data_IF_304975412087
#
_entry.id   IF_304975412087
#
_cell.length_a   1.000
_cell.length_b   1.000
_cell.length_c   1.000
_cell.angle_alpha   90.00
_cell.angle_beta   90.00
_cell.angle_gamma   90.00
#
_symmetry.space_group_name_H-M   'P 1'
#
loop_
_entity.id
_entity.type
_entity.pdbx_description
1 polymer ?
#
# COMPACT_ATOMS: atom_id res chain seq x y z
N UNK A 1 -11.75 -24.40 -80.10
CA UNK A 1 -11.95 -23.64 -78.49
C UNK A 1 -10.35 -22.75 -78.70
N UNK A 2 -10.15 -21.47 -78.50
CA UNK A 2 -9.43 -20.63 -78.50
C UNK A 2 -9.51 -20.00 -76.53
N UNK A 3 -8.44 -20.26 -76.03
CA UNK A 3 -8.23 -19.83 -75.05
C UNK A 3 -7.21 -18.39 -75.25
N UNK A 4 -8.25 -17.22 -74.93
CA UNK A 4 -7.35 -15.86 -74.12
C UNK A 4 -6.15 -16.40 -73.64
N UNK A 5 -4.82 -15.73 -73.53
CA UNK A 5 -3.86 -15.94 -72.47
C UNK A 5 -3.86 -14.27 -71.99
N UNK A 6 -3.73 -14.28 -70.61
CA UNK A 6 -4.46 -12.82 -70.28
C UNK A 6 -2.51 -12.39 -70.49
N UNK A 7 -2.27 -11.32 -70.68
CA UNK A 7 -1.36 -10.41 -70.72
C UNK A 7 -0.64 -10.06 -69.28
N UNK A 8 -0.23 -10.67 -68.82
CA UNK A 8 0.37 -10.09 -67.35
C UNK A 8 1.50 -9.06 -67.21
N UNK A 9 0.92 -7.74 -67.33
CA UNK A 9 1.41 -6.64 -67.03
C UNK A 9 2.35 -6.84 -65.87
N UNK A 10 3.59 -6.53 -65.67
CA UNK A 10 4.25 -6.86 -64.47
C UNK A 10 4.47 -5.61 -63.74
N UNK A 11 4.25 -5.70 -62.43
CA UNK A 11 4.86 -4.64 -61.43
C UNK A 11 5.80 -3.54 -61.99
N UNK A 12 5.78 -1.91 -61.96
CA UNK A 12 6.96 -1.12 -62.63
C UNK A 12 7.31 -0.84 -60.99
N UNK A 13 8.65 -0.49 -61.31
CA UNK A 13 9.81 -0.27 -60.28
C UNK A 13 9.45 0.82 -59.16
N UNK A 14 8.48 1.65 -60.00
CA UNK A 14 7.69 3.08 -59.29
C UNK A 14 6.68 2.12 -58.61
N UNK A 15 5.80 1.68 -58.72
CA UNK A 15 4.64 1.00 -57.74
C UNK A 15 5.35 -0.12 -56.57
N UNK A 16 6.25 -0.77 -56.91
CA UNK A 16 6.80 -1.16 -55.96
C UNK A 16 7.68 0.39 -54.95
N UNK A 17 8.29 0.88 -54.99
CA UNK A 17 8.94 1.53 -54.17
C UNK A 17 7.40 2.37 -53.66
N UNK A 18 6.44 2.86 -53.81
CA UNK A 18 5.27 3.24 -53.70
C UNK A 18 4.62 2.26 -52.12
N UNK A 19 4.67 1.12 -52.84
CA UNK A 19 4.35 -0.08 -52.09
C UNK A 19 4.47 0.23 -50.74
N UNK A 20 6.27 -0.03 -50.95
CA UNK A 20 6.72 -0.22 -49.60
C UNK A 20 6.90 1.05 -48.30
N UNK A 21 7.12 1.94 -49.40
CA UNK A 21 6.73 3.39 -48.92
C UNK A 21 5.21 3.61 -47.84
N UNK A 22 4.25 3.15 -48.63
CA UNK A 22 3.23 2.62 -48.18
C UNK A 22 2.92 1.91 -46.33
N UNK A 23 3.89 0.78 -47.04
CA UNK A 23 3.56 -0.32 -45.90
C UNK A 23 4.56 0.18 -44.97
N UNK A 24 5.62 0.96 -45.03
CA UNK A 24 6.84 1.31 -43.89
C UNK A 24 6.03 2.59 -42.85
N UNK A 25 5.23 3.21 -43.51
CA UNK A 25 4.25 4.06 -42.98
C UNK A 25 3.09 3.62 -41.94
N UNK A 26 2.61 2.48 -42.90
CA UNK A 26 1.49 1.59 -41.82
C UNK A 26 2.09 0.94 -40.94
N UNK A 27 3.55 0.03 -40.71
CA UNK A 27 3.99 -0.67 -39.99
C UNK A 27 4.33 0.58 -38.83
N UNK A 28 5.02 1.64 -39.33
CA UNK A 28 5.57 2.82 -37.81
C UNK A 28 4.41 3.16 -37.39
N UNK A 29 3.34 3.47 -37.94
CA UNK A 29 2.10 3.68 -37.09
C UNK A 29 1.89 2.60 -35.81
N UNK A 30 1.34 1.28 -36.60
CA UNK A 30 1.48 0.45 -35.95
C UNK A 30 2.24 -0.05 -34.87
N UNK A 31 3.35 -0.28 -34.87
CA UNK A 31 4.42 -0.07 -33.82
C UNK A 31 4.36 0.76 -32.71
N UNK A 32 3.76 1.57 -33.15
CA UNK A 32 3.85 2.99 -31.99
C UNK A 32 2.63 2.57 -31.33
N UNK A 33 1.63 2.58 -32.11
CA UNK A 33 0.31 1.54 -31.05
C UNK A 33 0.70 1.11 -30.14
N UNK A 34 0.92 0.01 -30.36
CA UNK A 34 1.84 -1.47 -30.10
C UNK A 34 2.75 -0.89 -28.26
N UNK A 35 3.55 0.18 -28.31
CA UNK A 35 4.10 0.34 -27.73
C UNK A 35 3.86 0.99 -26.52
N UNK A 36 2.81 1.92 -27.27
CA UNK A 36 1.61 2.58 -25.96
C UNK A 36 0.65 1.39 -25.19
N UNK A 37 0.31 0.67 -26.47
CA UNK A 37 -0.77 -0.51 -26.14
C UNK A 37 -0.01 -1.14 -24.55
N UNK A 38 1.52 -1.31 -24.78
CA UNK A 38 2.19 -2.54 -23.86
C UNK A 38 2.57 -1.69 -22.69
N UNK A 39 2.91 -0.09 -22.71
CA UNK A 39 3.56 0.92 -21.41
C UNK A 39 2.10 0.68 -20.85
N UNK A 40 0.85 1.12 -21.48
CA UNK A 40 -0.25 1.40 -20.57
C UNK A 40 -0.49 0.01 -20.02
N UNK A 41 -0.57 -0.93 -20.41
CA UNK A 41 -1.23 -2.65 -20.10
C UNK A 41 0.09 -2.74 -18.71
N UNK A 42 1.19 -2.49 -18.68
CA UNK A 42 2.30 -2.69 -17.90
C UNK A 42 1.68 -2.11 -16.57
N UNK A 43 1.40 -0.10 -17.14
CA UNK A 43 0.74 0.83 -15.59
C UNK A 43 -0.41 0.00 -15.00
N UNK A 44 -0.91 -0.13 -16.20
CA UNK A 44 -2.56 -0.55 -15.49
C UNK A 44 -2.25 -1.76 -14.45
N UNK A 45 -1.54 -2.44 -14.31
CA UNK A 45 -1.27 -3.92 -14.10
C UNK A 45 -0.78 -3.68 -13.04
N UNK A 46 0.18 -2.67 -12.68
CA UNK A 46 0.95 -2.10 -10.83
C UNK A 46 0.16 -1.38 -10.19
N UNK A 47 -1.33 -0.29 -11.50
CA UNK A 47 -2.08 -0.07 -10.30
C UNK A 47 -3.34 -0.80 -9.92
N UNK A 48 -3.58 -2.05 -10.45
CA UNK A 48 -4.21 -3.37 -9.86
C UNK A 48 -3.75 -4.11 -8.86
N UNK A 49 -2.73 -4.07 -8.98
CA UNK A 49 -2.02 -5.13 -7.62
C UNK A 49 -1.74 -4.36 -6.62
N UNK A 50 -1.37 -2.37 -6.65
CA UNK A 50 -1.63 -1.84 -5.65
C UNK A 50 -3.28 -1.27 -4.99
N UNK A 51 -4.13 -1.92 -5.59
CA UNK A 51 -5.71 -1.59 -5.49
C UNK A 51 -5.89 -3.26 -4.40
N UNK A 52 -5.37 -4.25 -4.80
CA UNK A 52 -5.42 -5.25 -4.30
C UNK A 52 -5.30 -5.56 -3.12
N UNK A 53 -3.50 -5.39 -3.08
CA UNK A 53 -2.85 -5.27 -1.74
C UNK A 53 -3.67 -4.15 -0.54
N UNK A 54 -3.89 -3.20 -0.96
CA UNK A 54 -4.45 -1.61 -0.33
C UNK A 54 -5.80 -2.25 0.25
N UNK A 55 -6.41 -2.69 -0.69
CA UNK A 55 -8.22 -3.39 -0.07
C UNK A 55 -7.15 -4.24 1.03
N UNK A 56 -6.80 -6.00 1.05
CA UNK A 56 -6.11 -6.50 1.85
C UNK A 56 -5.82 -6.19 3.27
N UNK A 57 -4.82 -4.77 2.97
CA UNK A 57 -4.26 -4.20 4.16
C UNK A 57 -5.44 -3.79 4.64
N UNK A 58 -6.05 -3.24 4.31
CA UNK A 58 -7.34 -1.86 5.00
C UNK A 58 -8.38 -3.00 5.67
N UNK A 59 -8.58 -4.45 5.11
CA UNK A 59 -9.03 -5.93 6.06
C UNK A 59 -8.24 -6.25 7.34
N UNK A 60 -7.12 -5.97 7.14
CA UNK A 60 -6.31 -6.56 8.06
C UNK A 60 -6.19 -5.62 9.33
N UNK A 61 -6.05 -4.00 8.87
CA UNK A 61 -5.94 -2.81 9.70
C UNK A 61 -7.29 -3.47 10.32
N UNK A 62 -8.33 -2.89 9.60
CA UNK A 62 -9.60 -3.07 10.28
C UNK A 62 -10.14 -4.75 11.39
N UNK A 63 -9.57 -5.54 11.01
CA UNK A 63 -9.48 -6.68 11.80
C UNK A 63 -8.57 -6.30 13.30
N UNK A 64 -7.25 -5.29 12.88
CA UNK A 64 -6.38 -5.56 14.47
C UNK A 64 -7.15 -4.56 15.12
N UNK A 65 -7.86 -3.76 14.50
CA UNK A 65 -7.93 -2.42 14.90
C UNK A 65 -9.81 -3.09 15.85
N UNK A 66 -10.75 -3.73 14.81
CA UNK A 66 -11.50 -4.74 16.30
C UNK A 66 -11.59 -5.14 17.13
N UNK A 67 -10.08 -6.01 17.18
CA UNK A 67 -9.62 -6.45 18.46
C UNK A 67 -8.82 -6.04 19.11
N UNK A 68 -8.43 -4.63 19.12
CA UNK A 68 -7.76 -3.76 19.65
C UNK A 68 -8.08 -3.90 21.17
N UNK A 69 -7.21 -3.36 22.33
CA UNK A 69 -7.52 -3.50 23.74
C UNK A 69 -8.22 -5.06 24.02
N UNK A 70 -7.97 -6.08 23.45
CA UNK A 70 -8.44 -7.44 24.16
C UNK A 70 -6.72 -8.32 24.55
N UNK A 71 -7.23 -9.09 25.74
CA UNK A 71 -8.00 -8.53 26.53
C UNK A 71 -7.61 -8.03 27.77
N UNK A 72 -8.79 -6.61 27.87
CA UNK A 72 -8.95 -5.49 28.62
C UNK A 72 -8.53 -6.28 30.03
N UNK A 73 -7.90 -5.21 31.22
CA UNK A 73 -7.56 -5.00 32.21
C UNK A 73 -9.13 -5.49 33.24
N UNK A 74 -9.91 -5.60 32.57
CA UNK A 74 -11.19 -5.64 33.19
C UNK A 74 -11.87 -7.23 33.01
N UNK A 75 -10.84 -7.78 32.33
CA UNK A 75 -11.31 -9.26 32.25
C UNK A 75 -10.88 -10.41 33.43
N UNK A 76 -10.01 -10.08 33.95
CA UNK A 76 -8.82 -10.29 35.28
C UNK A 76 -10.01 -10.38 36.16
N UNK A 77 -9.97 -11.12 37.15
CA UNK A 77 -10.64 -11.13 38.81
C UNK A 77 -9.22 -10.28 40.04
N UNK A 78 -8.38 -10.66 39.11
CA UNK A 78 -7.15 -10.18 39.62
C UNK A 78 -6.57 -9.41 38.96
N UNK A 79 -5.75 -8.79 38.82
CA UNK A 79 -4.89 -8.27 37.80
C UNK A 79 -3.41 -9.11 37.68
N UNK A 80 -3.39 -9.66 36.27
CA UNK A 80 -2.27 -10.25 36.47
C UNK A 80 -0.49 -9.15 36.67
N UNK A 81 0.57 -9.80 37.64
CA UNK A 81 1.52 -9.12 37.74
C UNK A 81 2.23 -8.92 36.29
N UNK A 82 2.24 -9.69 35.55
CA UNK A 82 2.88 -9.84 33.89
C UNK A 82 1.50 -9.24 33.00
N UNK A 83 2.31 -7.82 32.70
CA UNK A 83 1.63 -7.33 31.73
C UNK A 83 1.55 -7.49 30.44
N UNK A 84 2.31 -8.25 30.11
CA UNK A 84 2.08 -8.74 28.81
C UNK A 84 1.04 -9.77 28.64
N UNK A 85 0.13 -10.25 29.24
CA UNK A 85 -1.30 -10.71 29.71
C UNK A 85 -2.61 -10.10 29.08
N UNK A 86 -2.30 -9.01 29.20
CA UNK A 86 -3.47 -7.88 28.76
C UNK A 86 -3.24 -6.71 27.90
N UNK A 87 -4.01 -5.48 27.37
CA UNK A 87 -3.77 -4.74 26.92
C UNK A 87 -3.84 -3.62 28.08
N UNK A 88 -2.57 -2.64 27.69
CA UNK A 88 -2.92 -1.34 28.55
C UNK A 88 -3.94 -0.26 28.19
N UNK A 89 -4.26 -0.34 26.95
CA UNK A 89 -5.57 0.44 26.03
C UNK A 89 -5.10 -0.29 24.35
N UNK A 90 -6.28 -0.15 23.98
CA UNK A 90 -6.06 -0.46 22.68
C UNK A 90 -5.28 0.20 21.57
N UNK A 91 -4.79 1.27 22.04
CA UNK A 91 -3.41 1.89 21.30
C UNK A 91 -2.73 2.29 21.77
N UNK A 92 -1.07 1.98 21.49
CA UNK A 92 -0.33 2.91 22.80
C UNK A 92 0.03 4.37 22.66
N UNK A 93 -0.10 4.52 23.84
CA UNK A 93 1.09 6.12 24.05
C UNK A 93 -0.66 6.97 24.18
N UNK A 94 -1.56 6.27 24.10
CA UNK A 94 -3.50 6.88 24.34
C UNK A 94 -3.45 7.62 25.44
N UNK A 95 -4.37 8.37 26.11
CA UNK A 95 -4.40 9.43 27.34
C UNK A 95 -4.45 7.79 28.70
N UNK A 96 -3.76 7.66 29.56
CA UNK A 96 -3.69 6.56 30.40
C UNK A 96 -3.12 5.25 30.31
N UNK A 97 -1.76 5.48 28.81
CA UNK A 97 -1.59 3.74 28.51
C UNK A 97 -0.46 3.69 29.66
N UNK A 98 -0.59 2.77 30.37
CA UNK A 98 -0.02 2.31 31.62
C UNK A 98 1.43 1.16 31.42
N UNK A 99 1.25 0.75 29.91
CA UNK A 99 2.31 0.00 29.51
C UNK A 99 3.91 0.76 29.46
N UNK A 100 4.97 1.47 29.84
CA UNK A 100 5.77 1.68 29.09
C UNK A 100 5.94 3.09 29.92
N UNK A 101 6.99 3.69 29.64
CA UNK A 101 8.06 5.10 30.59
C UNK A 101 7.10 6.25 30.00
N UNK A 102 5.99 6.79 30.55
CA UNK A 102 5.39 7.85 29.83
C UNK A 102 6.36 9.40 29.90
N UNK A 103 6.00 9.36 28.29
CA UNK A 103 6.71 10.58 27.67
C UNK A 103 7.07 11.99 28.60
N UNK A 104 7.74 12.37 29.47
CA UNK A 104 7.76 13.25 30.24
C UNK A 104 7.99 14.96 29.37
N UNK A 105 7.16 15.34 29.56
CA UNK A 105 7.88 17.39 29.16
C UNK A 105 8.58 17.35 29.41
N UNK A 106 10.04 17.61 27.76
CA UNK A 106 11.10 17.69 28.07
C UNK A 106 11.85 16.23 27.93
N UNK A 107 11.53 15.20 27.87
CA UNK A 107 12.51 13.85 27.82
C UNK A 107 12.65 13.99 26.67
N UNK A 108 13.42 13.21 25.91
CA UNK A 108 14.02 12.58 24.67
C UNK A 108 13.32 10.88 24.16
N UNK A 109 11.68 10.98 24.28
CA UNK A 109 11.37 9.67 23.52
C UNK A 109 10.84 10.17 22.46
N UNK A 110 10.59 8.54 21.86
CA UNK A 110 10.14 8.86 20.22
C UNK A 110 8.60 9.11 20.16
N UNK A 111 8.05 10.51 19.82
CA UNK A 111 6.86 10.78 19.94
C UNK A 111 6.13 9.79 18.24
N UNK A 112 5.25 9.11 18.73
CA UNK A 112 4.52 8.67 17.50
C UNK A 112 4.11 10.31 16.63
N UNK A 113 4.20 9.36 15.27
CA UNK A 113 4.35 10.28 14.22
C UNK A 113 2.99 10.46 13.89
N UNK A 114 2.64 11.27 12.97
CA UNK A 114 1.01 11.32 12.61
C UNK A 114 0.53 10.36 11.62
N UNK A 115 1.37 9.48 10.86
CA UNK A 115 1.10 8.01 10.21
C UNK A 115 1.70 7.49 11.39
N UNK A 116 1.76 7.14 12.59
CA UNK A 116 2.10 5.68 13.38
C UNK A 116 1.09 5.58 14.14
N UNK A 117 0.87 3.90 13.77
CA UNK A 117 -0.36 3.30 14.74
C UNK A 117 0.23 2.11 15.44
N UNK A 118 -0.07 1.75 16.81
CA UNK A 118 0.17 0.72 17.62
C UNK A 118 -0.44 0.18 18.03
N UNK A 119 -0.93 -0.91 18.11
CA UNK A 119 -2.15 -1.61 18.56
C UNK A 119 -2.13 -2.74 19.64
N UNK A 120 -2.29 -3.17 20.24
CA UNK A 120 -2.59 -3.61 21.28
C UNK A 120 -3.71 -4.93 21.71
N UNK A 121 -3.13 -6.09 20.76
CA UNK A 121 -4.29 -6.94 20.69
C UNK A 121 -3.60 -8.58 20.94
N UNK A 122 -4.55 -9.41 20.98
CA UNK A 122 -4.02 -11.03 21.73
C UNK A 122 -4.13 -11.65 19.84
N UNK A 123 -3.01 -11.95 19.66
CA UNK A 123 -2.65 -12.79 18.20
C UNK A 123 -2.14 -14.09 18.39
N UNK A 124 -2.60 -14.61 19.79
CA UNK A 124 -1.87 -16.11 20.04
C UNK A 124 -2.53 -16.70 19.31
N UNK A 125 -2.15 -18.09 18.61
CA UNK A 125 -3.01 -18.96 18.51
C UNK A 125 -3.94 -19.91 18.95
N UNK A 126 -5.17 -20.50 18.78
CA UNK A 126 -5.52 -21.34 19.99
C UNK A 126 -4.84 -22.31 20.52
N UNK A 127 -5.15 -22.39 22.11
CA UNK A 127 -4.10 -22.98 22.95
C UNK A 127 -3.23 -22.81 23.15
N UNK A 128 -2.51 -21.95 22.46
CA UNK A 128 -1.16 -21.26 23.03
C UNK A 128 -1.87 -20.12 24.43
N UNK A 129 -0.81 -20.08 25.22
CA UNK A 129 -1.31 -19.16 26.45
C UNK A 129 -1.50 -17.87 25.83
N UNK A 130 -2.60 -16.99 25.83
CA UNK A 130 -2.76 -15.73 25.54
C UNK A 130 -1.87 -14.84 26.07
N UNK A 131 -0.99 -14.35 25.00
CA UNK A 131 -0.37 -13.11 25.51
C UNK A 131 -0.60 -11.96 24.50
N UNK A 132 -0.83 -10.69 24.73
CA UNK A 132 -0.40 -9.79 24.21
C UNK A 132 0.49 -8.98 23.08
N UNK A 133 -0.07 -9.06 21.70
CA UNK A 133 1.18 -8.21 20.72
C UNK A 133 1.20 -6.61 20.66
N UNK A 134 2.44 -6.16 20.08
CA UNK A 134 2.00 -4.85 19.53
C UNK A 134 2.19 -5.10 17.86
N UNK A 135 1.32 -4.40 17.38
CA UNK A 135 1.29 -4.64 16.03
C UNK A 135 1.14 -2.62 15.51
N UNK A 136 2.16 -3.07 14.84
CA UNK A 136 2.50 -1.32 14.23
C UNK A 136 2.38 -1.12 12.80
N UNK A 137 1.77 -0.36 12.50
CA UNK A 137 1.27 0.59 11.04
C UNK A 137 2.25 1.82 10.97
N UNK A 138 3.04 2.24 10.01
CA UNK A 138 3.82 2.88 9.81
C UNK A 138 4.05 3.72 8.30
N UNK A 139 3.23 4.58 8.29
CA UNK A 139 3.48 5.03 6.63
C UNK A 139 4.34 6.08 6.90
N UNK A 140 6.07 5.43 5.70
CA UNK A 140 6.82 6.45 5.41
C UNK A 140 6.88 6.48 3.80
N UNK A 141 7.12 7.92 3.43
CA UNK A 141 6.50 7.90 2.13
C UNK A 141 4.94 7.73 1.46
N UNK A 142 5.34 6.74 0.48
CA UNK A 142 4.28 6.05 -0.14
C UNK A 142 4.12 4.64 0.39
N UNK A 143 4.51 4.09 1.09
CA UNK A 143 5.28 2.72 1.49
C UNK A 143 4.15 2.78 2.74
N UNK A 144 3.36 1.90 3.54
CA UNK A 144 2.69 1.51 4.32
C UNK A 144 4.15 0.21 5.09
N UNK A 145 4.32 0.40 6.50
CA UNK A 145 5.22 -0.31 6.96
C UNK A 145 4.52 -1.06 7.98
N UNK A 146 4.56 -2.51 8.49
CA UNK A 146 3.69 -3.47 9.38
C UNK A 146 4.71 -4.10 9.90
N UNK A 147 4.39 -3.97 11.01
CA UNK A 147 5.49 -4.96 12.42
C UNK A 147 4.10 -6.00 13.31
N UNK A 148 4.84 -6.90 13.79
CA UNK A 148 3.88 -7.27 14.90
C UNK A 148 4.96 -8.40 15.47
N UNK A 149 4.84 -7.79 16.81
CA UNK A 149 6.15 -8.89 18.12
C UNK A 149 4.97 -8.52 19.18
N UNK A 150 5.13 -10.05 19.94
CA UNK A 150 4.83 -9.53 21.34
C UNK A 150 4.76 -8.83 22.77
N UNK A 151 4.11 -8.35 23.02
CA UNK A 151 4.55 -7.25 23.82
C UNK A 151 5.72 -7.50 25.20
N UNK A 152 6.21 -6.68 25.54
CA UNK A 152 7.43 -6.76 26.99
C UNK A 152 6.66 -6.11 28.03
N UNK A 153 6.57 -6.21 28.74
CA UNK A 153 6.97 -5.97 30.11
C UNK A 153 7.88 -4.18 30.11
N UNK A 154 7.16 -3.28 30.58
CA UNK A 154 7.66 -2.11 30.93
C UNK A 154 8.65 -1.40 30.16
N UNK A 155 8.65 -1.80 28.86
CA UNK A 155 9.16 -1.04 27.67
C UNK A 155 8.51 -0.27 26.74
N UNK A 156 9.19 0.62 26.44
CA UNK A 156 8.37 1.63 25.41
C UNK A 156 7.93 0.36 23.98
N UNK A 157 6.66 0.56 23.33
CA UNK A 157 6.56 0.26 22.61
C UNK A 157 7.21 0.57 20.95
N UNK A 158 6.95 1.38 20.82
CA UNK A 158 8.21 2.09 19.60
C UNK A 158 9.42 1.87 19.61
N UNK A 159 10.07 1.87 20.77
CA UNK A 159 11.38 1.52 20.33
C UNK A 159 11.49 -0.01 20.61
N UNK A 160 10.71 -0.64 21.07
CA UNK A 160 10.39 -2.18 21.68
C UNK A 160 10.68 -2.49 20.07
N UNK A 161 9.45 -1.94 19.30
CA UNK A 161 9.20 -2.55 17.88
C UNK A 161 10.39 -2.18 17.26
N UNK A 162 10.81 -1.52 17.25
CA UNK A 162 12.05 -0.80 16.25
C UNK A 162 13.08 -1.77 16.06
N UNK A 163 13.70 -2.08 17.81
CA UNK A 163 15.16 -2.52 17.78
C UNK A 163 14.63 -4.02 18.01
N UNK A 164 13.58 -4.89 18.23
CA UNK A 164 13.45 -6.46 18.00
C UNK A 164 12.49 -6.97 16.82
N UNK A 165 11.39 -5.93 15.97
CA UNK A 165 10.75 -6.53 15.01
C UNK A 165 10.76 -5.66 14.20
N UNK A 166 11.69 -4.81 13.46
CA UNK A 166 11.82 -3.31 12.60
C UNK A 166 10.21 -3.31 11.38
N UNK A 167 10.02 -2.61 11.44
CA UNK A 167 8.68 -2.64 10.28
C UNK A 167 9.04 -2.82 8.96
N UNK A 168 8.49 -3.71 8.40
CA UNK A 168 8.49 -4.19 6.76
C UNK A 168 7.55 -4.05 5.89
N UNK A 169 7.88 -3.04 4.54
CA UNK A 169 7.31 -3.17 3.35
C UNK A 169 6.20 -3.83 3.45
N UNK A 170 4.82 -3.43 3.47
CA UNK A 170 3.74 -4.61 3.54
C UNK A 170 2.97 -3.74 2.27
N UNK A 171 2.61 -2.74 2.31
CA UNK A 171 1.80 -2.15 0.74
C UNK A 171 2.55 -0.87 0.51
N UNK A 172 2.99 -1.24 -0.95
CA UNK A 172 3.66 0.03 -1.49
C UNK A 172 2.44 0.91 -2.02
N UNK A 173 2.60 2.33 -2.58
CA UNK A 173 1.79 2.99 -3.35
C UNK A 173 0.79 3.64 -2.85
N UNK A 174 0.18 3.21 -1.25
CA UNK A 174 -0.73 3.38 -0.77
C UNK A 174 -1.32 4.79 -0.73
N UNK A 175 -0.53 6.10 -1.06
CA UNK A 175 -0.79 7.45 -1.62
C UNK A 175 -0.75 7.81 -2.50
N UNK A 176 -1.63 8.15 -3.31
CA UNK A 176 -1.39 8.81 -4.42
C UNK A 176 -1.21 10.24 -3.91
N UNK A 177 -0.45 10.73 -3.49
CA UNK A 177 -0.15 12.15 -3.42
C UNK A 177 0.27 13.03 -4.45
N UNK A 178 0.10 13.44 -5.52
CA UNK A 178 -0.01 14.30 -6.61
C UNK A 178 0.88 15.80 -6.06
N UNK A 179 1.75 15.58 -7.19
CA UNK A 179 2.45 17.26 -6.30
C UNK A 179 1.53 18.27 -6.66
N UNK A 180 1.39 19.62 -6.37
CA UNK A 180 0.12 20.50 -6.59
C UNK A 180 0.29 20.50 -8.30
N UNK A 181 1.25 20.51 -8.52
CA UNK A 181 1.32 20.85 -10.40
C UNK A 181 0.75 19.59 -11.18
N UNK A 182 1.12 18.71 -10.05
CA UNK A 182 0.36 17.34 -10.91
C UNK A 182 -1.22 17.65 -10.54
N UNK A 183 -1.71 17.66 -9.05
CA UNK A 183 -2.58 18.11 -9.06
C UNK A 183 -3.61 19.05 -9.40
N UNK A 184 -2.85 20.06 -10.20
CA UNK A 184 -2.93 21.18 -10.98
C UNK A 184 -4.21 20.24 -12.38
N UNK A 185 -2.70 19.52 -12.85
CA UNK A 185 -2.73 18.97 -14.19
C UNK A 185 -4.58 18.35 -14.12
N UNK A 186 -4.37 17.08 -12.99
CA UNK A 186 -5.53 16.11 -12.56
C UNK A 186 -6.73 17.03 -12.88
N UNK A 187 -7.04 18.07 -12.17
CA UNK A 187 -8.25 18.48 -12.04
C UNK A 187 -8.47 19.60 -13.46
N UNK A 188 -7.18 20.21 -13.99
CA UNK A 188 -8.03 20.38 -15.29
C UNK A 188 -8.20 19.61 -16.45
N UNK A 189 -7.38 18.06 -16.43
CA UNK A 189 -7.98 17.24 -17.49
C UNK A 189 -9.50 16.38 -17.20
N UNK A 190 -9.52 16.03 -15.32
CA UNK A 190 -10.92 15.23 -14.88
C UNK A 190 -11.61 16.45 -14.08
N UNK A 191 -12.53 17.62 -14.83
CA UNK A 191 -12.93 18.58 -13.69
C UNK A 191 -14.12 18.52 -13.33
N UNK A 192 -14.86 16.93 -13.86
CA UNK A 192 -15.89 16.64 -13.09
C UNK A 192 -15.74 15.76 -12.11
N UNK A 193 -14.17 15.12 -12.09
CA UNK A 193 -13.63 14.29 -10.62
C UNK A 193 -13.62 14.25 -9.67
N UNK A 194 -13.45 15.70 -9.28
CA UNK A 194 -13.21 17.00 -8.23
C UNK A 194 -14.73 17.39 -7.95
N UNK A 195 -15.42 17.18 -6.79
CA UNK A 195 -17.03 18.19 -6.86
C UNK A 195 -15.86 19.40 -6.32
N UNK A 196 -16.13 20.41 -6.71
CA UNK A 196 -15.97 21.49 -6.77
C UNK A 196 -14.07 21.68 -6.97
N UNK A 197 -14.20 21.85 -8.53
CA UNK A 197 -12.92 22.62 -9.22
C UNK A 197 -13.37 24.35 -8.75
N UNK A 198 -11.95 24.72 -8.63
CA UNK A 198 -11.87 26.06 -7.90
C UNK A 198 -13.08 26.75 -7.31
#
# INVERSE_FOLDING_TARGET
MSRRLSSQSGFSLVEMMVSIGVFMVLAGAAFGLLIAAQQRQGTESELLDSFQAARLSLDDIVRDVSNAGYPPVSFFSAIPADTTRYAAAPFAWSPGYTAGASCAIGATCTLPAAFDLIIETDLSPPGANPSVSWVRYQLQGTTLYRSVIQKAAGVDPAQYVADNAPPVPYVENVVNNPSPGQLARLQALYPGMFANGP
#
